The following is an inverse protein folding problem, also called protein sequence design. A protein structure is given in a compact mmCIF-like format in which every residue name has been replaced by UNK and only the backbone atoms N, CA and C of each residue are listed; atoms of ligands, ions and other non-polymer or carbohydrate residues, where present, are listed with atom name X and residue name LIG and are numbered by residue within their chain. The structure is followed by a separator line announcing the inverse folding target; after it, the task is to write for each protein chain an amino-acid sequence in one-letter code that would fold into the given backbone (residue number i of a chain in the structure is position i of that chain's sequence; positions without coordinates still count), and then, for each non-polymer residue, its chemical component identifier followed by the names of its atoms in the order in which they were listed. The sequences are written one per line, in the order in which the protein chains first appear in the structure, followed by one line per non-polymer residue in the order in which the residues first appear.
data_IF_065759180781
#
_entry.id   IF_065759180781
#
_cell.length_a   1.000
_cell.length_b   1.000
_cell.length_c   1.000
_cell.angle_alpha   90.00
_cell.angle_beta   90.00
_cell.angle_gamma   90.00
#
_symmetry.space_group_name_H-M   'P 1'
#
loop_
_entity.id
_entity.type
_entity.pdbx_description
1 polymer ?
#
# COMPACT_ATOMS: atom_id res chain seq x y z
N UNK A 1 -4.26 -1.28 18.47
CA UNK A 1 -3.86 -2.46 18.79
C UNK A 1 -2.23 -2.39 19.41
N UNK A 2 -2.09 -3.22 20.87
CA UNK A 2 -0.90 -2.61 21.43
C UNK A 2 0.60 -3.29 20.83
N UNK A 3 -0.11 -4.71 20.40
CA UNK A 3 1.05 -5.55 19.49
C UNK A 3 0.84 -5.89 18.13
N UNK A 4 0.02 -5.13 16.93
CA UNK A 4 0.04 -5.41 15.94
C UNK A 4 0.98 -5.03 14.82
N UNK A 5 2.18 -4.59 15.47
CA UNK A 5 3.45 -4.57 14.66
C UNK A 5 4.38 -5.73 14.69
N UNK A 6 4.39 -6.26 16.43
CA UNK A 6 5.42 -6.97 16.80
C UNK A 6 4.50 -8.29 15.97
N UNK A 7 3.49 -8.62 15.83
CA UNK A 7 3.05 -9.91 15.52
C UNK A 7 2.82 -9.72 13.67
N UNK A 8 2.74 -8.86 13.43
CA UNK A 8 2.85 -9.01 12.01
C UNK A 8 4.21 -8.87 11.40
N UNK A 9 5.19 -8.17 11.87
CA UNK A 9 6.64 -8.39 12.38
C UNK A 9 7.11 -9.73 12.03
N UNK A 10 6.38 -10.75 13.12
CA UNK A 10 6.84 -11.97 13.47
C UNK A 10 6.05 -12.96 12.46
N UNK A 11 5.05 -12.73 11.98
CA UNK A 11 4.53 -13.50 10.67
C UNK A 11 5.30 -13.18 9.73
N UNK A 12 5.30 -12.14 9.25
CA UNK A 12 5.92 -11.71 7.98
C UNK A 12 7.30 -12.49 7.88
N UNK A 13 8.50 -12.56 9.39
CA UNK A 13 9.27 -13.28 9.25
C UNK A 13 9.53 -14.74 8.97
N UNK A 14 8.33 -15.19 9.50
CA UNK A 14 8.06 -16.90 9.65
C UNK A 14 7.77 -17.32 8.55
N UNK A 15 7.17 -16.72 7.74
CA UNK A 15 6.95 -17.11 6.14
C UNK A 15 7.96 -16.83 5.60
N UNK A 16 8.48 -16.01 5.47
CA UNK A 16 9.78 -15.83 4.78
C UNK A 16 10.78 -17.31 5.06
N UNK A 17 10.88 -17.42 6.16
CA UNK A 17 12.11 -18.46 6.60
C UNK A 17 11.01 -19.85 6.62
N UNK A 18 9.87 -20.04 6.81
CA UNK A 18 9.48 -21.27 6.14
C UNK A 18 9.56 -21.99 4.70
N UNK A 19 8.57 -20.70 4.28
CA UNK A 19 8.69 -20.83 2.38
C UNK A 19 9.72 -20.14 1.73
N UNK A 20 11.04 -20.03 2.38
CA UNK A 20 12.06 -19.39 1.02
C UNK A 20 11.39 -18.14 0.49
N UNK A 21 10.72 -16.87 0.82
CA UNK A 21 10.06 -16.17 0.13
C UNK A 21 11.29 -15.50 -0.16
N UNK A 22 11.29 -14.62 -1.85
CA UNK A 22 12.35 -13.92 -1.97
C UNK A 22 11.74 -12.59 -1.78
N UNK A 23 10.48 -12.07 -1.75
CA UNK A 23 10.23 -11.13 -1.42
C UNK A 23 11.27 -9.71 -2.97
N UNK A 24 11.52 -10.23 -3.68
CA UNK A 24 12.23 -9.24 -4.39
C UNK A 24 10.58 -8.50 -5.63
N UNK A 25 9.63 -8.55 -5.00
CA UNK A 25 8.47 -7.93 -5.43
C UNK A 25 7.89 -7.40 -4.36
N UNK A 26 7.10 -6.07 -4.37
CA UNK A 26 6.17 -5.51 -3.56
C UNK A 26 5.71 -5.79 -4.27
N UNK A 27 3.79 -5.83 -3.40
CA UNK A 27 2.53 -5.43 -4.33
C UNK A 27 1.94 -4.58 -3.58
N UNK A 28 1.73 -3.70 -3.49
CA UNK A 28 1.12 -2.17 -2.40
C UNK A 28 -0.20 -1.83 -3.15
N UNK A 29 -1.27 -2.09 -2.65
CA UNK A 29 -2.60 -1.76 -2.99
C UNK A 29 -3.37 -0.64 -1.68
N UNK A 30 -4.34 -0.39 -2.00
CA UNK A 30 -5.68 0.79 -1.08
C UNK A 30 -6.68 -0.02 -1.23
N UNK A 31 -7.61 -0.35 -0.17
CA UNK A 31 -8.75 -0.87 -0.56
C UNK A 31 -9.86 -0.18 0.39
N UNK A 32 -10.70 0.29 -0.53
CA UNK A 32 -11.60 0.84 0.89
C UNK A 32 -13.13 -0.42 1.28
N UNK A 33 -13.19 -0.31 2.43
CA UNK A 33 -14.48 -1.42 3.38
C UNK A 33 -15.13 -0.60 3.74
N UNK A 34 -16.69 -0.95 3.73
CA UNK A 34 -17.26 0.13 4.55
C UNK A 34 -18.38 -0.76 5.27
N UNK A 35 -19.20 0.20 6.63
CA UNK A 35 -19.51 -0.49 7.88
C UNK A 35 -21.10 -0.43 7.08
N UNK A 36 -22.17 -1.52 7.14
CA UNK A 36 -23.57 -1.07 6.91
C UNK A 36 -24.25 -0.50 8.37
N UNK A 37 -23.42 -0.47 9.30
CA UNK A 37 -23.87 0.02 10.79
C UNK A 37 -23.90 1.77 11.06
N UNK A 38 -24.11 2.70 11.74
CA UNK A 38 -24.09 3.88 11.09
C UNK A 38 -22.53 4.05 11.92
N UNK A 39 -22.02 3.61 12.54
CA UNK A 39 -20.79 3.75 13.38
C UNK A 39 -20.34 5.28 14.03
N UNK A 40 -21.72 5.87 14.31
CA UNK A 40 -21.57 7.11 15.09
C UNK A 40 -20.96 7.73 16.04
N UNK A 41 -19.58 8.28 16.15
CA UNK A 41 -18.75 8.39 17.30
C UNK A 41 -17.24 7.93 16.99
N UNK A 42 -17.14 6.97 15.96
CA UNK A 42 -16.06 6.49 15.45
C UNK A 42 -14.91 7.90 14.61
N UNK A 43 -14.00 7.83 15.62
CA UNK A 43 -12.92 9.07 14.58
C UNK A 43 -12.18 8.28 13.32
N UNK A 44 -12.61 6.87 12.79
CA UNK A 44 -11.75 6.63 11.59
C UNK A 44 -12.91 6.53 10.59
N UNK A 45 -14.40 6.33 11.15
CA UNK A 45 -14.89 5.63 9.85
C UNK A 45 -15.22 7.16 9.31
N UNK A 46 -15.63 7.27 7.93
CA UNK A 46 -15.67 8.51 6.91
C UNK A 46 -16.86 8.24 5.94
N UNK A 47 -17.62 8.98 5.51
CA UNK A 47 -18.64 9.11 4.66
C UNK A 47 -18.10 9.96 3.47
N UNK A 48 -17.35 9.17 2.06
CA UNK A 48 -16.79 9.05 1.35
C UNK A 48 -16.78 8.77 0.01
N UNK A 49 -16.19 9.16 -1.02
CA UNK A 49 -16.63 8.61 -2.08
C UNK A 49 -15.80 7.19 -2.70
N UNK A 50 -16.29 6.05 -2.35
CA UNK A 50 -16.24 4.79 -2.51
C UNK A 50 -15.93 4.28 -4.37
N UNK A 51 -15.39 3.35 -4.64
CA UNK A 51 -15.21 3.25 -6.24
C UNK A 51 -16.82 2.05 -5.76
N UNK A 52 -17.48 1.21 -5.30
CA UNK A 52 -18.92 0.93 -5.30
C UNK A 52 -20.35 1.63 -4.92
N UNK A 53 -19.47 2.94 -4.94
CA UNK A 53 -21.05 3.96 -4.91
C UNK A 53 -21.45 3.77 -3.59
N UNK A 54 -21.00 3.14 -2.23
CA UNK A 54 -21.78 3.30 -0.79
C UNK A 54 -21.35 4.40 -0.10
N UNK A 55 -21.99 5.36 -0.67
CA UNK A 55 -21.36 6.82 0.04
C UNK A 55 -22.45 7.13 0.85
N UNK A 56 -23.69 6.56 1.15
CA UNK A 56 -24.65 6.08 2.23
C UNK A 56 -23.95 5.99 3.74
N UNK A 57 -22.78 4.77 3.46
CA UNK A 57 -22.11 3.66 4.20
C UNK A 57 -20.68 4.81 4.85
N UNK A 58 -21.16 5.00 5.73
CA UNK A 58 -19.26 5.07 6.78
C UNK A 58 -17.99 4.27 6.36
N UNK A 59 -16.92 4.00 5.65
CA UNK A 59 -15.85 3.26 5.17
C UNK A 59 -14.21 3.81 6.23
N UNK A 60 -13.54 2.57 5.70
CA UNK A 60 -12.68 2.80 5.96
C UNK A 60 -11.64 2.72 5.20
N UNK A 61 -10.00 2.77 4.83
CA UNK A 61 -9.01 2.48 3.84
C UNK A 61 -8.36 1.44 5.00
N UNK A 62 -8.00 0.34 4.26
CA UNK A 62 -7.21 -0.31 4.32
C UNK A 62 -6.03 -0.72 3.33
N UNK A 63 -4.45 -0.30 3.70
CA UNK A 63 -3.57 -0.68 2.90
C UNK A 63 -3.07 -2.07 2.75
N UNK A 64 -2.55 -2.79 2.50
CA UNK A 64 -2.00 -3.75 2.32
C UNK A 64 -0.84 -4.05 1.60
N UNK A 65 0.42 -4.41 1.59
CA UNK A 65 1.65 -4.73 1.02
C UNK A 65 1.82 -6.58 0.99
N UNK A 66 1.93 -6.78 0.53
CA UNK A 66 2.43 -8.57 -0.23
C UNK A 66 3.52 -8.57 -1.20
N UNK A 67 4.13 -9.71 -0.91
CA UNK A 67 5.28 -10.34 -1.83
C UNK A 67 4.42 -10.73 -2.74
N UNK A 68 5.73 -11.33 -3.98
CA UNK A 68 5.18 -11.42 -5.46
C UNK A 68 4.39 -13.54 -4.78
N UNK A 69 4.56 -13.67 -3.84
CA UNK A 69 3.87 -15.30 -3.63
C UNK A 69 2.43 -15.06 -3.11
N UNK A 70 2.33 -13.46 -2.33
CA UNK A 70 0.83 -12.68 -1.97
C UNK A 70 0.94 -12.88 -0.43
N UNK A 71 1.62 -13.52 0.31
CA UNK A 71 2.02 -13.17 2.10
C UNK A 71 1.90 -11.86 2.24
N UNK A 72 1.20 -11.02 3.06
CA UNK A 72 1.36 -10.70 3.51
C UNK A 72 2.22 -9.94 4.56
N UNK A 73 3.19 -8.32 4.28
CA UNK A 73 4.38 -7.99 4.79
C UNK A 73 3.82 -6.97 5.51
N UNK A 74 2.99 -6.59 5.37
CA UNK A 74 2.42 -5.25 5.77
C UNK A 74 0.93 -4.65 5.65
N UNK A 75 0.55 -4.10 6.93
CA UNK A 75 -0.85 -3.71 6.85
C UNK A 75 -1.31 -2.36 7.77
N UNK A 76 -2.19 -2.00 7.22
CA UNK A 76 -2.88 -0.73 8.34
C UNK A 76 -3.49 -0.06 7.75
N UNK A 77 -4.72 0.31 8.71
CA UNK A 77 -6.10 1.07 8.67
C UNK A 77 -5.93 2.36 8.60
N UNK A 78 -6.63 3.50 7.84
CA UNK A 78 -6.39 5.02 7.63
C UNK A 78 -8.32 5.41 8.18
N UNK A 79 -8.41 6.79 8.21
CA UNK A 79 -9.22 6.94 7.84
C UNK A 79 -10.03 6.84 6.21
N UNK A 80 -11.28 6.87 6.55
CA UNK A 80 -11.91 6.56 5.10
C UNK A 80 -11.88 7.38 4.33
N UNK A 81 -11.48 8.59 4.43
CA UNK A 81 -10.78 9.80 3.62
C UNK A 81 -9.74 9.70 3.53
N UNK A 82 -8.51 9.17 3.64
CA UNK A 82 -6.83 9.43 3.54
C UNK A 82 -6.81 9.18 1.97
N UNK A 83 -6.13 10.68 1.58
CA UNK A 83 -5.61 10.66 0.23
C UNK A 83 -4.29 9.39 -0.27
N UNK A 84 -4.62 8.65 -0.81
CA UNK A 84 -3.94 7.30 -1.65
C UNK A 84 -1.88 7.62 -1.81
N UNK A 85 -2.49 8.77 -2.32
CA UNK A 85 -0.57 8.90 -2.16
C UNK A 85 -0.12 9.05 -1.31
N UNK A 86 -0.12 10.26 -0.18
CA UNK A 86 -0.15 10.22 1.16
C UNK A 86 0.74 9.06 2.16
N UNK A 87 -0.32 7.21 1.68
CA UNK A 87 0.16 6.04 2.23
C UNK A 87 1.64 5.74 2.09
N UNK A 88 1.66 5.82 0.71
CA UNK A 88 2.71 5.49 0.05
C UNK A 88 4.79 5.50 1.41
N UNK A 89 4.41 6.38 1.86
CA UNK A 89 5.65 6.75 2.63
C UNK A 89 5.84 5.90 3.90
N UNK A 90 4.95 5.45 4.33
CA UNK A 90 4.24 4.83 5.95
C UNK A 90 4.99 3.44 5.74
N UNK A 91 4.72 3.12 4.24
CA UNK A 91 4.75 1.44 3.77
C UNK A 91 6.41 1.81 3.35
N UNK A 92 7.03 2.48 2.69
CA UNK A 92 8.46 2.33 2.24
C UNK A 92 9.08 2.51 3.83
N UNK A 93 8.84 3.38 4.92
CA UNK A 93 9.44 3.01 6.08
C UNK A 93 9.28 2.15 6.88
N UNK A 94 8.29 1.57 6.68
CA UNK A 94 8.25 0.07 7.15
C UNK A 94 9.35 -0.94 6.84
N UNK A 95 8.99 -1.52 5.51
CA UNK A 95 9.73 -1.77 4.88
C UNK A 95 11.24 -2.01 5.37
N UNK A 96 12.08 -0.73 5.45
CA UNK A 96 13.22 -0.85 6.01
C UNK A 96 13.57 -1.46 7.18
N UNK A 97 12.65 -1.07 7.95
CA UNK A 97 12.63 -1.77 8.97
C UNK A 97 12.97 -2.92 9.37
N UNK A 98 12.61 -3.84 8.38
CA UNK A 98 12.72 -5.66 7.99
C UNK A 98 14.06 -6.49 7.44
N UNK A 99 14.59 -4.90 6.95
CA UNK A 99 16.09 -5.41 5.78
C UNK A 99 17.40 -5.25 6.44
N UNK A 100 17.36 -5.49 8.06
CA UNK A 100 18.53 -5.39 8.34
C UNK A 100 19.57 -6.86 7.47
N UNK A 101 19.24 -7.11 6.52
CA UNK A 101 19.53 -8.42 5.79
C UNK A 101 19.66 -8.02 4.14
N UNK A 102 18.73 -7.58 3.61
CA UNK A 102 18.58 -7.59 2.29
C UNK A 102 19.20 -5.76 1.11
N UNK A 103 19.06 -6.45 0.22
CA UNK A 103 19.73 -5.10 -0.66
C UNK A 103 18.51 -4.43 -1.70
N UNK A 104 19.31 -3.49 -1.45
CA UNK A 104 17.81 -2.12 -2.46
C UNK A 104 17.31 -2.62 -3.81
N UNK A 105 17.35 -3.93 -4.00
CA UNK A 105 16.55 -4.88 -5.24
C UNK A 105 15.14 -4.86 -5.81
N UNK A 106 14.78 -4.52 -4.26
CA UNK A 106 12.84 -4.81 -4.56
C UNK A 106 12.42 -3.97 -5.39
N UNK A 107 11.73 -4.40 -6.01
CA UNK A 107 10.15 -3.72 -7.11
C UNK A 107 9.22 -3.42 -6.64
N UNK A 108 8.95 -2.22 -6.52
CA UNK A 108 7.25 -1.72 -5.81
C UNK A 108 6.79 -1.74 -6.72
N UNK A 109 5.24 -2.55 -6.80
CA UNK A 109 3.97 -2.13 -7.84
C UNK A 109 2.84 -1.76 -7.33
N UNK A 110 2.40 -0.50 -8.27
CA UNK A 110 1.01 0.06 -7.53
C UNK A 110 0.38 0.26 -8.12
N UNK A 111 -0.85 0.67 -8.38
CA UNK A 111 -1.53 1.60 -9.12
C UNK A 111 -1.29 3.07 -9.57
N UNK A 112 -1.96 3.08 -10.76
CA UNK A 112 -2.35 4.82 -11.17
C UNK A 112 -2.54 6.13 -9.94
N UNK A 113 -3.69 5.55 -9.33
CA UNK A 113 -4.16 5.68 -7.90
C UNK A 113 -2.89 6.46 -6.83
N UNK A 114 -2.27 5.25 -6.58
CA UNK A 114 -0.61 5.63 -5.77
C UNK A 114 0.27 6.61 -6.41
N UNK A 115 0.89 5.95 -7.92
CA UNK A 115 1.63 6.57 -8.26
C UNK A 115 2.30 8.06 -8.79
N UNK A 116 2.03 9.11 -7.98
CA UNK A 116 2.43 9.97 -8.25
C UNK A 116 3.72 10.31 -8.45
N UNK A 117 4.16 11.65 -9.15
CA UNK A 117 5.71 11.87 -9.36
C UNK A 117 6.38 12.00 -8.02
N UNK A 118 5.82 12.05 -7.28
CA UNK A 118 6.58 12.63 -5.92
C UNK A 118 6.80 11.06 -5.09
N UNK A 119 5.68 9.97 -5.33
CA UNK A 119 5.80 9.16 -4.82
C UNK A 119 7.25 8.23 -5.98
N UNK A 120 6.40 8.43 -7.08
CA UNK A 120 7.79 8.01 -7.71
C UNK A 120 9.16 8.19 -7.34
N UNK A 121 9.54 9.59 -7.35
CA UNK A 121 10.51 9.98 -6.60
C UNK A 121 11.23 9.67 -5.78
N UNK A 122 9.94 9.46 -4.34
CA UNK A 122 10.09 8.97 -3.34
C UNK A 122 10.71 7.30 -3.12
N UNK A 123 10.25 6.52 -4.15
CA UNK A 123 10.78 5.33 -4.12
C UNK A 123 12.04 5.23 -4.66
N UNK A 124 12.41 5.97 -5.94
CA UNK A 124 13.94 5.90 -6.65
C UNK A 124 14.76 6.71 -5.77
N UNK A 125 14.70 7.62 -4.62
CA UNK A 125 15.54 8.51 -3.34
C UNK A 125 15.61 7.06 -2.53
N UNK A 126 14.90 6.30 -2.65
CA UNK A 126 15.50 5.09 -1.26
C UNK A 126 15.64 3.32 -2.08
N UNK A 127 16.21 4.10 -3.21
CA UNK A 127 16.58 2.82 -4.24
C UNK A 127 16.11 1.82 -4.52
N UNK A 128 14.83 1.72 -4.20
CA UNK A 128 13.85 0.90 -5.25
C UNK A 128 13.72 0.49 -6.07
N UNK A 129 13.49 -0.37 -7.21
CA UNK A 129 12.95 -0.53 -8.50
C UNK A 129 11.44 -0.39 -8.63
N UNK A 130 10.64 0.20 -9.51
CA UNK A 130 9.40 0.58 -9.88
C UNK A 130 8.72 -0.16 -10.95
N UNK A 131 7.33 -0.75 -10.82
CA UNK A 131 6.55 -1.04 -11.65
C UNK A 131 5.04 -0.23 -11.84
N UNK A 132 4.49 0.80 -12.61
CA UNK A 132 3.29 1.72 -12.11
C UNK A 132 2.57 1.97 -13.61
N UNK A 133 1.24 2.33 -13.37
CA UNK A 133 0.64 2.33 -14.80
C UNK A 133 0.92 4.03 -14.52
N UNK A 134 1.23 4.53 -15.57
CA UNK A 134 1.11 6.08 -15.83
C UNK A 134 -0.44 6.74 -15.96
N UNK A 135 -0.40 8.14 -15.28
CA UNK A 135 -1.89 8.48 -15.37
C UNK A 135 -2.02 9.36 -16.23
N UNK A 136 -0.33 9.59 -17.43
CA UNK A 136 -0.76 10.40 -18.66
C UNK A 136 -1.12 9.84 -19.84
N UNK A 137 -2.60 10.28 -20.08
CA UNK A 137 -3.12 9.85 -21.23
C UNK A 137 -1.96 9.83 -22.34
N UNK A 138 -1.93 8.78 -22.82
CA UNK A 138 -1.33 8.09 -23.80
C UNK A 138 -0.68 9.66 -24.87
N UNK A 139 0.11 10.02 -24.84
CA UNK A 139 1.03 10.80 -25.95
C UNK A 139 0.42 10.56 -27.24
N UNK A 140 0.08 11.96 -27.70
CA UNK A 140 -0.96 11.07 -29.27
C UNK A 140 0.92 11.73 -30.21
N UNK A 141 0.98 10.20 -30.69
CA UNK A 141 2.05 10.46 -31.70
C UNK A 141 1.44 11.48 -32.64
N UNK A 142 2.63 12.43 -32.65
CA UNK A 142 2.67 13.49 -33.49
C UNK A 142 3.80 12.73 -34.68
N UNK A 143 3.84 12.08 -35.45
CA UNK A 143 4.33 11.92 -36.70
C UNK A 143 4.87 13.02 -37.52
N UNK A 144 5.96 13.51 -37.54
CA UNK A 144 6.46 14.45 -38.47
C UNK A 144 8.08 13.85 -38.40
#
# INVERSE_FOLDING_TARGET
MENHAAIEQELSKQAREIFSLKETVILYDLTNTYFEGSKRGSKMARRYKSKESRNDCPLITLSLTVDEEGFPKQSKVFEGNVSEPGTLKDILDGLKKEDGMFSNDRTIVMDAGIATEENIALIRKNGYKYVVVSRKKSLKILLA
#
